data_IF_041053739528
#
_entry.id   IF_041053739528
#
_cell.length_a   1.000
_cell.length_b   1.000
_cell.length_c   1.000
_cell.angle_alpha   90.00
_cell.angle_beta   90.00
_cell.angle_gamma   90.00
#
_symmetry.space_group_name_H-M   'P 1'
#
loop_
_entity.id
_entity.type
_entity.pdbx_description
1 polymer ?
#
# COMPACT_ATOMS: atom_id res chain seq x y z
N UNK A 1 -27.23 -67.96 25.86
CA UNK A 1 -25.95 -67.90 24.65
C UNK A 1 -25.82 -66.75 24.20
N UNK A 2 -24.99 -65.86 24.63
CA UNK A 2 -24.89 -64.93 24.06
C UNK A 2 -24.62 -64.26 22.68
N UNK A 3 -24.86 -63.57 21.98
CA UNK A 3 -24.25 -62.94 20.82
C UNK A 3 -23.60 -61.81 21.03
N UNK A 4 -22.27 -61.35 21.43
CA UNK A 4 -22.10 -59.56 21.23
C UNK A 4 -21.84 -59.47 19.74
N UNK A 5 -22.46 -58.25 19.87
CA UNK A 5 -21.95 -57.57 17.96
C UNK A 5 -21.14 -56.43 18.57
N UNK A 6 -20.02 -56.09 18.02
CA UNK A 6 -19.53 -54.48 18.27
C UNK A 6 -20.14 -54.02 17.33
N UNK A 7 -20.22 -52.83 18.35
CA UNK A 7 -20.80 -51.38 18.03
C UNK A 7 -19.63 -50.46 16.56
N UNK A 8 -19.47 -49.30 16.24
CA UNK A 8 -18.38 -48.54 15.57
C UNK A 8 -18.78 -47.56 16.69
N UNK A 9 -17.79 -46.97 16.64
CA UNK A 9 -17.57 -45.48 17.43
C UNK A 9 -18.33 -44.66 17.35
N UNK A 10 -18.86 -43.49 18.24
CA UNK A 10 -20.04 -42.32 18.25
C UNK A 10 -19.51 -41.32 17.47
N UNK A 11 -19.79 -40.85 16.49
CA UNK A 11 -19.06 -39.34 16.27
C UNK A 11 -19.67 -38.58 17.02
N UNK A 12 -20.65 -38.61 17.72
CA UNK A 12 -21.86 -37.58 18.26
C UNK A 12 -20.72 -36.88 19.58
N UNK A 13 -19.90 -37.96 19.89
CA UNK A 13 -19.35 -37.34 21.03
C UNK A 13 -17.86 -36.39 21.44
N UNK A 14 -17.36 -37.10 20.01
CA UNK A 14 -16.25 -35.81 19.67
C UNK A 14 -16.38 -34.74 19.18
N UNK A 15 -17.43 -34.05 18.77
CA UNK A 15 -17.99 -32.69 18.38
C UNK A 15 -18.78 -32.37 19.76
N UNK A 16 -19.85 -32.95 20.88
CA UNK A 16 -20.40 -32.49 21.31
C UNK A 16 -18.84 -31.96 22.40
N UNK A 17 -17.74 -32.53 22.51
CA UNK A 17 -16.78 -32.19 23.76
C UNK A 17 -16.02 -31.01 23.29
N UNK A 18 -15.57 -30.76 22.07
CA UNK A 18 -15.31 -29.60 21.01
C UNK A 18 -16.25 -28.50 21.42
N UNK A 19 -17.19 -28.29 21.12
CA UNK A 19 -18.13 -27.56 21.06
C UNK A 19 -18.64 -27.21 22.43
N UNK A 20 -18.68 -27.96 23.53
CA UNK A 20 -18.70 -27.84 24.92
C UNK A 20 -17.44 -27.01 25.65
N UNK A 21 -16.17 -27.48 25.23
CA UNK A 21 -15.41 -26.94 25.35
C UNK A 21 -15.20 -25.24 25.06
N UNK A 22 -15.53 -24.92 24.11
CA UNK A 22 -16.00 -24.00 23.40
C UNK A 22 -17.33 -22.80 24.21
N UNK A 23 -18.39 -23.13 24.75
CA UNK A 23 -19.38 -22.60 25.38
C UNK A 23 -18.90 -22.69 26.63
N UNK A 24 -18.01 -23.31 27.07
CA UNK A 24 -17.50 -22.90 28.97
C UNK A 24 -17.00 -21.71 28.16
N UNK A 25 -16.11 -21.32 27.20
CA UNK A 25 -15.37 -20.54 27.01
C UNK A 25 -16.59 -19.06 26.89
N UNK A 26 -17.76 -19.01 26.04
CA UNK A 26 -18.63 -17.79 25.85
C UNK A 26 -19.69 -17.76 26.81
N UNK A 27 -20.04 -18.58 27.49
CA UNK A 27 -20.71 -18.35 29.09
C UNK A 27 -20.91 -17.42 29.97
N UNK A 28 -19.30 -16.94 29.94
CA UNK A 28 -18.85 -16.00 30.63
C UNK A 28 -18.97 -14.61 30.11
N UNK A 29 -19.05 -14.64 28.90
CA UNK A 29 -18.46 -13.33 28.04
C UNK A 29 -20.22 -12.51 27.89
N UNK A 30 -21.49 -13.20 28.06
CA UNK A 30 -22.82 -12.59 27.35
C UNK A 30 -23.90 -11.60 28.68
N UNK A 31 -23.22 -11.36 29.91
CA UNK A 31 -24.08 -10.28 30.72
C UNK A 31 -23.30 -9.04 30.88
N UNK A 32 -23.94 -7.90 30.34
CA UNK A 32 -24.66 -6.11 30.48
C UNK A 32 -23.44 -5.60 29.68
N UNK A 33 -24.02 -5.37 28.76
CA UNK A 33 -24.13 -3.73 28.13
C UNK A 33 -24.89 -3.10 28.97
N UNK A 34 -24.37 -2.45 29.71
CA UNK A 34 -24.40 -0.54 29.64
C UNK A 34 -23.31 -0.16 31.21
N UNK A 35 -22.16 0.08 30.69
CA UNK A 35 -21.88 1.48 31.04
C UNK A 35 -19.94 1.52 30.69
N UNK A 36 -20.06 2.89 29.71
CA UNK A 36 -18.92 3.05 28.92
C UNK A 36 -17.86 3.72 29.24
N UNK A 37 -16.74 2.76 28.92
CA UNK A 37 -15.10 3.49 29.38
C UNK A 37 -14.43 2.64 30.54
N UNK A 38 -13.30 1.58 30.30
CA UNK A 38 -12.89 1.72 31.74
C UNK A 38 -12.14 -0.25 30.88
N UNK A 39 -12.62 -0.43 30.13
CA UNK A 39 -12.24 -2.22 30.16
C UNK A 39 -11.56 -2.69 28.68
N UNK A 40 -11.45 -1.59 28.05
CA UNK A 40 -11.10 -2.04 26.38
C UNK A 40 -9.62 -2.26 26.06
N UNK A 41 -8.95 -1.96 27.12
CA UNK A 41 -7.54 -2.12 27.18
C UNK A 41 -6.45 -3.18 27.28
N UNK A 42 -7.44 -4.33 28.24
CA UNK A 42 -6.60 -5.49 28.21
C UNK A 42 -7.08 -6.81 28.06
N UNK A 43 -8.46 -6.91 26.78
CA UNK A 43 -8.12 -7.40 26.05
C UNK A 43 -7.59 -7.68 24.43
N UNK A 44 -7.16 -6.69 24.56
CA UNK A 44 -6.25 -6.07 23.29
C UNK A 44 -5.25 -7.03 23.28
N UNK A 45 -4.88 -7.14 24.44
CA UNK A 45 -3.19 -7.56 24.67
C UNK A 45 -3.43 -9.40 23.89
N UNK A 46 -4.34 -10.21 25.02
CA UNK A 46 -4.23 -11.66 24.42
C UNK A 46 -4.49 -12.32 23.33
N UNK A 47 -5.04 -10.78 22.18
CA UNK A 47 -5.34 -11.44 20.72
C UNK A 47 -4.37 -11.22 20.00
N UNK A 48 -3.19 -10.20 20.29
CA UNK A 48 -2.22 -9.56 20.18
C UNK A 48 -1.48 -10.82 19.90
N UNK A 49 -1.46 -11.66 21.14
CA UNK A 49 -0.77 -13.13 21.35
C UNK A 49 -0.62 -14.33 20.09
N UNK A 50 -1.73 -14.20 19.72
CA UNK A 50 -1.75 -15.38 18.61
C UNK A 50 -1.51 -14.71 17.16
N UNK A 51 -1.59 -13.45 16.76
CA UNK A 51 -0.62 -12.56 15.87
C UNK A 51 0.64 -12.23 16.01
N UNK A 52 1.24 -12.37 17.33
CA UNK A 52 2.64 -12.30 17.64
C UNK A 52 3.69 -13.52 17.41
N UNK A 53 2.71 -14.20 17.53
CA UNK A 53 3.24 -16.36 16.86
C UNK A 53 4.11 -16.24 15.68
N UNK A 54 3.24 -15.43 14.52
CA UNK A 54 3.58 -15.00 13.27
C UNK A 54 4.49 -14.06 13.81
N UNK A 55 6.57 -14.93 13.32
CA UNK A 55 7.20 -13.53 13.50
C UNK A 55 6.69 -12.51 12.49
N UNK A 56 6.82 -10.93 13.46
CA UNK A 56 6.89 -9.58 13.02
C UNK A 56 8.40 -9.69 11.87
N UNK A 57 8.27 -9.96 10.86
CA UNK A 57 8.78 -9.92 9.68
C UNK A 57 9.09 -8.25 9.71
N UNK A 58 10.25 -7.98 10.41
CA UNK A 58 11.62 -7.15 9.49
C UNK A 58 11.33 -7.00 7.88
N UNK A 59 10.91 -6.22 7.60
CA UNK A 59 11.49 -6.54 6.14
C UNK A 59 13.15 -6.88 6.14
N UNK A 60 12.75 -8.17 5.54
CA UNK A 60 14.35 -8.51 5.10
C UNK A 60 14.55 -7.36 4.67
N UNK A 61 15.34 -6.35 4.37
CA UNK A 61 15.64 -5.71 3.04
C UNK A 61 16.57 -6.27 2.35
N UNK A 62 16.08 -6.21 1.00
CA UNK A 62 16.51 -7.01 0.15
C UNK A 62 18.07 -7.89 -0.07
N UNK A 63 18.75 -7.84 0.27
CA UNK A 63 20.10 -8.10 0.58
C UNK A 63 20.40 -8.68 -0.20
N UNK A 64 20.68 -7.60 -1.70
CA UNK A 64 21.32 -7.72 -2.71
C UNK A 64 23.02 -8.40 -2.76
N UNK A 65 23.26 -9.31 -3.02
CA UNK A 65 24.76 -10.28 -2.89
C UNK A 65 25.77 -8.90 -3.69
N UNK A 66 25.23 -8.00 -4.17
CA UNK A 66 26.14 -6.97 -4.62
C UNK A 66 25.46 -6.01 -4.93
N UNK A 67 25.34 -4.87 -4.23
CA UNK A 67 24.34 -3.38 -4.20
C UNK A 67 25.47 -2.75 -5.29
N UNK A 68 26.57 -2.80 -4.51
CA UNK A 68 27.70 -1.69 -5.27
C UNK A 68 27.84 -1.90 -6.81
N UNK A 69 27.72 -3.41 -7.10
CA UNK A 69 27.15 -3.98 -8.75
C UNK A 69 26.00 -2.89 -9.21
N UNK A 70 25.23 -3.32 -9.24
CA UNK A 70 24.06 -2.42 -9.59
C UNK A 70 24.20 -0.72 -9.15
N UNK A 71 24.94 -0.49 -8.54
CA UNK A 71 25.05 1.17 -8.80
C UNK A 71 25.85 1.36 -9.87
N UNK A 72 26.79 0.30 -9.57
CA UNK A 72 28.09 0.84 -10.91
C UNK A 72 27.39 0.57 -12.28
N UNK A 73 26.63 -0.41 -12.28
CA UNK A 73 25.83 -0.66 -13.54
C UNK A 73 24.99 0.82 -13.92
N UNK A 74 23.97 1.25 -12.94
CA UNK A 74 22.92 1.80 -13.43
C UNK A 74 23.25 3.33 -12.87
N UNK A 75 24.14 3.71 -12.10
CA UNK A 75 24.38 5.40 -11.87
C UNK A 75 24.97 6.01 -13.26
N UNK A 76 25.02 7.36 -13.61
CA UNK A 76 25.47 8.19 -14.64
C UNK A 76 26.80 7.91 -14.74
N UNK A 77 27.78 7.23 -15.77
CA UNK A 77 28.95 7.47 -16.01
C UNK A 77 29.67 9.31 -15.88
N UNK A 78 31.05 8.97 -15.20
CA UNK A 78 31.31 10.89 -15.56
C UNK A 78 31.37 11.38 -17.21
N UNK A 79 31.14 10.63 -18.22
CA UNK A 79 31.08 11.31 -19.48
C UNK A 79 29.73 11.68 -19.63
N UNK A 80 28.66 10.94 -18.96
CA UNK A 80 27.23 10.57 -19.45
C UNK A 80 27.07 12.57 -18.22
N UNK A 81 27.42 12.39 -17.41
CA UNK A 81 27.02 13.74 -17.02
C UNK A 81 27.73 14.95 -17.73
N UNK A 82 28.95 14.73 -17.71
CA UNK A 82 29.47 15.72 -18.94
C UNK A 82 28.57 16.37 -19.77
N UNK A 83 28.38 15.52 -20.66
CA UNK A 83 27.14 15.26 -21.76
C UNK A 83 25.83 16.16 -21.60
N UNK A 84 25.12 15.55 -20.06
CA UNK A 84 24.48 16.59 -20.06
C UNK A 84 24.54 17.65 -19.75
N UNK A 85 25.82 18.47 -19.12
CA UNK A 85 26.12 19.44 -19.18
C UNK A 85 26.41 20.55 -20.20
N UNK A 86 27.38 19.54 -21.34
CA UNK A 86 27.54 20.18 -22.87
C UNK A 86 26.23 20.57 -23.60
N UNK A 87 25.45 19.62 -23.30
CA UNK A 87 24.26 19.86 -23.71
C UNK A 87 22.62 19.53 -23.15
N UNK A 88 22.55 20.76 -21.91
CA UNK A 88 21.34 21.03 -21.27
C UNK A 88 20.04 21.26 -21.91
N UNK A 89 18.84 20.95 -21.26
CA UNK A 89 17.90 20.44 -21.92
C UNK A 89 16.88 21.85 -22.29
N UNK A 90 16.22 22.05 -23.36
CA UNK A 90 15.85 22.77 -24.30
C UNK A 90 14.15 22.28 -24.14
N UNK A 91 13.26 22.78 -23.78
CA UNK A 91 12.97 23.96 -22.20
C UNK A 91 13.57 23.64 -21.10
N UNK A 92 14.59 24.54 -20.62
CA UNK A 92 15.18 24.15 -19.46
C UNK A 92 14.09 25.19 -18.64
N UNK A 93 12.94 23.98 -18.28
CA UNK A 93 12.14 24.73 -17.19
C UNK A 93 12.78 25.22 -15.86
N UNK A 94 12.56 25.90 -14.72
CA UNK A 94 13.48 26.27 -13.30
C UNK A 94 12.48 25.78 -12.70
N UNK A 95 13.54 24.97 -11.91
CA UNK A 95 13.20 24.18 -10.51
C UNK A 95 13.57 24.94 -9.06
N UNK A 96 12.46 24.69 -8.21
CA UNK A 96 12.16 25.48 -7.26
C UNK A 96 12.51 23.86 -5.91
N UNK A 97 13.37 23.99 -5.48
CA UNK A 97 14.05 23.39 -4.45
C UNK A 97 13.64 24.32 -2.74
N UNK A 98 12.60 23.70 -1.96
CA UNK A 98 12.83 24.22 -0.56
C UNK A 98 12.80 23.14 0.30
N UNK A 99 13.83 23.53 1.29
CA UNK A 99 14.74 22.66 2.92
C UNK A 99 14.24 23.77 3.73
N UNK A 100 13.60 22.88 4.50
CA UNK A 100 13.29 23.37 6.13
C UNK A 100 14.43 22.46 6.98
N UNK A 101 14.58 23.52 7.78
CA UNK A 101 15.70 22.98 8.66
C UNK A 101 15.50 22.77 10.66
N UNK A 102 14.14 23.13 10.56
CA UNK A 102 13.70 23.14 12.16
C UNK A 102 14.21 21.93 12.61
N UNK A 103 14.78 22.22 13.49
CA UNK A 103 15.55 20.80 14.42
C UNK A 103 17.00 20.31 13.51
N UNK A 104 16.86 20.17 12.45
CA UNK A 104 18.61 19.47 11.65
C UNK A 104 19.97 20.37 12.15
N UNK A 105 20.48 18.76 11.77
CA UNK A 105 21.85 19.45 11.58
C UNK A 105 22.52 20.06 10.82
N UNK A 106 23.23 21.35 10.86
CA UNK A 106 24.28 21.64 10.23
C UNK A 106 24.89 21.13 9.00
N UNK A 107 25.63 19.61 9.46
CA UNK A 107 26.07 18.91 8.97
C UNK A 107 25.06 18.34 7.73
N UNK A 108 24.13 17.62 8.11
CA UNK A 108 23.12 17.06 6.95
C UNK A 108 22.15 18.44 6.29
N UNK A 109 22.53 19.36 6.63
CA UNK A 109 21.94 20.39 5.79
C UNK A 109 23.21 20.64 5.09
N UNK A 110 24.13 20.48 5.09
CA UNK A 110 25.17 21.10 4.65
C UNK A 110 25.57 20.14 3.11
N UNK A 111 25.69 18.87 3.64
CA UNK A 111 25.50 17.81 2.53
C UNK A 111 24.63 17.76 1.44
N UNK A 112 23.20 18.35 1.84
CA UNK A 112 22.31 18.22 1.37
C UNK A 112 22.43 19.29 0.12
N UNK A 113 23.11 20.37 0.47
CA UNK A 113 23.24 21.65 -0.23
C UNK A 113 24.44 21.24 -1.40
N UNK A 114 25.94 20.20 -0.99
CA UNK A 114 26.82 20.09 -1.34
C UNK A 114 26.41 18.80 -2.58
N UNK A 115 25.39 17.96 -2.20
CA UNK A 115 24.58 17.19 -3.33
C UNK A 115 24.35 18.20 -4.29
N UNK A 116 23.43 18.88 -3.94
CA UNK A 116 22.33 19.99 -5.08
C UNK A 116 23.65 20.74 -5.63
N UNK A 117 25.03 21.34 -5.23
CA UNK A 117 26.44 22.02 -6.11
C UNK A 117 26.81 20.81 -7.27
N UNK A 118 26.58 19.87 -7.18
CA UNK A 118 26.84 18.79 -8.46
C UNK A 118 25.98 18.48 -9.55
N UNK A 119 24.71 19.17 -9.43
CA UNK A 119 24.08 18.76 -10.12
C UNK A 119 24.23 18.95 -11.76
N UNK A 120 24.11 18.27 -12.61
CA UNK A 120 24.07 18.62 -14.11
C UNK A 120 23.33 19.83 -14.67
N UNK A 121 21.82 19.43 -14.19
CA UNK A 121 20.77 20.67 -14.57
C UNK A 121 20.96 21.99 -14.12
N UNK A 122 21.05 22.72 -14.93
CA UNK A 122 21.36 24.61 -14.65
C UNK A 122 20.54 25.38 -14.23
N UNK A 123 19.47 24.72 -14.45
CA UNK A 123 18.37 26.04 -14.33
C UNK A 123 17.37 25.69 -12.89
N UNK A 124 17.97 25.87 -11.59
CA UNK A 124 17.08 25.47 -10.14
C UNK A 124 18.05 26.64 -9.09
N UNK A 125 16.76 26.98 -8.36
CA UNK A 125 16.60 27.41 -7.17
C UNK A 125 16.85 27.00 -5.91
N UNK A 126 17.33 27.46 -4.60
CA UNK A 126 17.25 26.46 -3.48
C UNK A 126 17.10 27.46 -3.07
N UNK A 127 15.91 27.21 -1.83
CA UNK A 127 15.66 27.98 -0.85
C UNK A 127 15.40 27.17 0.65
N UNK A 128 16.65 27.71 1.71
CA UNK A 128 16.84 26.91 2.67
C UNK A 128 16.36 27.93 3.85
N UNK A 129 15.53 27.70 4.62
CA UNK A 129 14.82 27.97 5.65
C UNK A 129 14.92 27.72 6.74
N UNK A 130 15.91 28.54 8.05
CA UNK A 130 16.52 28.19 9.39
C UNK A 130 16.39 28.85 10.49
N UNK A 131 16.30 28.46 11.82
CA UNK A 131 15.90 29.29 12.25
C UNK A 131 17.07 30.51 13.04
N UNK A 132 18.08 29.85 13.66
CA UNK A 132 19.59 31.03 13.90
C UNK A 132 20.76 30.39 13.66
N UNK A 133 20.90 29.40 13.64
CA UNK A 133 22.55 28.50 13.66
C UNK A 133 22.90 28.16 12.31
N UNK A 134 23.07 29.30 11.35
CA UNK A 134 23.84 28.90 10.25
C UNK A 134 24.89 29.76 9.91
N UNK A 135 25.59 30.31 10.61
CA UNK A 135 26.55 31.23 10.19
C UNK A 135 27.50 30.98 9.49
N UNK A 136 27.84 31.26 8.28
CA UNK A 136 28.67 30.37 7.45
C UNK A 136 27.83 30.06 5.87
N UNK A 137 26.45 29.23 6.02
CA UNK A 137 25.83 29.06 4.68
C UNK A 137 25.10 30.18 3.92
N UNK A 138 26.46 30.94 3.69
CA UNK A 138 26.35 31.45 2.24
C UNK A 138 27.22 31.21 1.02
N UNK A 139 26.34 31.46 0.36
CA UNK A 139 27.08 31.49 -1.13
C UNK A 139 27.41 29.68 -1.65
N UNK A 140 26.25 28.83 -1.98
CA UNK A 140 27.27 27.55 -2.75
C UNK A 140 27.55 27.24 -3.78
N UNK A 141 28.65 27.07 -3.88
CA UNK A 141 29.04 26.31 -4.92
C UNK A 141 28.40 25.70 -6.03
N UNK A 142 28.30 26.10 -7.64
CA UNK A 142 27.55 24.58 -8.33
C UNK A 142 26.21 25.07 -7.68
N UNK A 143 25.26 25.84 -6.77
CA UNK A 143 24.22 26.35 -6.75
C UNK A 143 23.56 27.96 -7.79
N UNK A 144 22.80 27.76 -8.99
CA UNK A 144 22.90 29.20 -9.07
C UNK A 144 22.06 30.03 -8.92
N UNK A 145 20.92 29.79 -8.06
CA UNK A 145 20.41 30.64 -7.38
C UNK A 145 20.19 29.93 -5.75
N UNK A 146 20.96 30.63 -4.54
CA UNK A 146 20.66 30.33 -3.55
C UNK A 146 20.07 31.38 -2.53
N UNK A 147 18.64 30.89 -1.68
CA UNK A 147 18.58 31.88 -0.37
C UNK A 147 18.73 31.01 0.67
N UNK A 148 19.04 32.14 1.82
CA UNK A 148 18.61 31.75 3.37
C UNK A 148 17.89 32.28 3.39
N UNK A 149 16.94 31.82 4.36
CA UNK A 149 16.07 32.89 4.86
C UNK A 149 15.80 32.14 6.45
N UNK A 150 16.43 33.13 7.35
CA UNK A 150 16.24 33.24 8.64
C UNK A 150 14.69 33.33 9.40
N UNK A 151 14.31 32.45 9.77
CA UNK A 151 12.81 31.97 10.31
C UNK A 151 12.63 30.73 11.07
N UNK A 152 12.45 31.84 12.57
CA UNK A 152 11.65 30.76 13.54
C UNK A 152 10.46 30.31 13.63
N UNK A 153 10.33 28.79 13.53
CA UNK A 153 9.01 27.94 13.09
C UNK A 153 9.16 26.54 12.80
N UNK A 154 7.86 26.07 13.10
CA UNK A 154 7.97 25.02 12.44
C UNK A 154 8.09 24.72 11.14
N UNK A 155 8.53 23.44 10.99
CA UNK A 155 9.02 23.00 9.17
C UNK A 155 7.58 23.39 8.67
N UNK A 156 6.40 23.55 8.97
CA UNK A 156 5.15 23.67 7.97
C UNK A 156 5.64 25.26 7.74
N UNK A 157 5.78 26.10 8.49
CA UNK A 157 5.56 27.38 8.42
C UNK A 157 7.22 28.06 7.82
N UNK A 158 8.13 27.45 7.95
CA UNK A 158 9.31 27.48 7.21
C UNK A 158 9.07 27.31 6.18
N UNK A 159 8.68 26.28 5.24
CA UNK A 159 7.68 25.91 4.51
C UNK A 159 7.15 26.52 3.53
N UNK A 160 5.66 27.45 4.15
CA UNK A 160 5.67 28.42 3.53
C UNK A 160 6.24 30.23 3.44
N UNK A 161 7.35 29.96 4.08
CA UNK A 161 8.30 31.31 3.99
C UNK A 161 9.63 31.21 2.92
N UNK A 162 9.75 29.75 2.56
CA UNK A 162 9.96 29.59 1.34
C UNK A 162 9.44 29.34 0.07
N UNK A 163 8.11 29.06 -0.14
CA UNK A 163 6.86 28.93 -1.17
C UNK A 163 7.27 30.57 -1.36
N UNK A 164 7.07 31.69 -0.73
CA UNK A 164 6.81 32.90 -1.08
C UNK A 164 8.26 33.50 -2.20
N UNK A 165 9.40 32.75 -1.71
CA UNK A 165 10.69 33.20 -2.25
C UNK A 165 10.89 31.89 -4.04
N UNK A 166 10.55 31.65 -3.86
CA UNK A 166 10.07 30.54 -5.20
C UNK A 166 9.30 31.01 -6.05
N UNK A 167 10.02 30.41 -7.27
CA UNK A 167 9.22 30.86 -8.88
C UNK A 167 9.35 30.15 -9.67
N UNK A 168 9.57 28.58 -9.66
CA UNK A 168 9.90 27.41 -10.06
C UNK A 168 8.65 27.08 -11.27
N UNK A 169 8.92 26.09 -12.16
CA UNK A 169 7.70 25.87 -13.02
C UNK A 169 7.70 24.23 -12.43
N UNK A 170 8.36 24.00 -11.73
CA UNK A 170 8.73 22.68 -10.87
C UNK A 170 8.80 22.98 -9.62
N UNK A 171 8.46 22.08 -8.56
CA UNK A 171 8.57 21.99 -7.22
C UNK A 171 9.65 20.73 -6.70
N UNK A 172 10.62 20.81 -5.56
CA UNK A 172 10.97 19.71 -5.38
C UNK A 172 11.30 19.98 -3.12
N UNK A 173 11.05 18.97 -2.90
CA UNK A 173 11.01 19.19 -1.22
C UNK A 173 12.31 18.44 -0.90
N UNK A 174 13.42 18.75 -0.38
CA UNK A 174 14.45 18.22 -0.13
C UNK A 174 14.47 17.80 1.73
N UNK A 175 15.13 17.17 2.19
CA UNK A 175 14.92 16.64 4.12
C UNK A 175 16.19 16.99 3.96
N UNK A 176 17.07 17.92 5.04
CA UNK A 176 18.55 18.07 5.46
C UNK A 176 18.95 16.59 5.62
N UNK A 177 19.96 15.97 4.40
CA UNK A 177 20.77 14.95 4.90
C UNK A 177 20.21 13.88 3.67
N UNK A 178 19.47 14.37 3.10
CA UNK A 178 18.64 13.49 1.14
C UNK A 178 20.02 14.42 0.47
N UNK A 179 20.60 13.90 -0.16
CA UNK A 179 21.49 13.43 -0.81
C UNK A 179 21.20 13.11 -2.46
N UNK A 180 20.40 14.12 -3.35
CA UNK A 180 20.33 13.83 -5.08
C UNK A 180 21.78 13.08 -5.81
N UNK A 181 21.22 12.37 -6.61
CA UNK A 181 22.14 11.95 -7.32
C UNK A 181 22.50 13.20 -8.35
N UNK A 182 23.98 12.83 -8.81
CA UNK A 182 24.45 14.39 -9.43
C UNK A 182 23.41 14.67 -10.56
N UNK A 183 22.68 13.89 -11.55
CA UNK A 183 21.37 14.12 -12.31
C UNK A 183 20.31 13.94 -11.95
N UNK A 184 20.26 13.77 -11.13
CA UNK A 184 18.64 13.82 -10.46
C UNK A 184 17.76 14.78 -10.71
N UNK A 185 17.97 16.17 -10.96
CA UNK A 185 17.39 17.39 -11.33
C UNK A 185 17.00 16.71 -12.65
N UNK A 186 17.99 16.62 -13.44
CA UNK A 186 17.97 16.43 -14.94
C UNK A 186 17.28 15.40 -15.36
N UNK A 187 17.63 13.89 -14.91
CA UNK A 187 16.00 13.30 -15.44
C UNK A 187 14.86 13.64 -14.38
N UNK A 188 14.44 14.14 -13.38
CA UNK A 188 13.33 14.12 -13.15
C UNK A 188 13.08 14.79 -14.52
N UNK A 189 13.42 16.24 -14.47
CA UNK A 189 12.92 17.48 -15.59
C UNK A 189 12.88 16.52 -17.07
N UNK A 190 13.54 15.79 -17.46
CA UNK A 190 13.91 14.99 -18.97
C UNK A 190 12.70 14.39 -19.53
N UNK A 191 11.74 13.51 -18.07
CA UNK A 191 10.57 13.19 -18.33
C UNK A 191 9.29 13.63 -18.62
N UNK A 192 9.66 15.19 -18.27
CA UNK A 192 8.33 15.55 -18.31
C UNK A 192 8.84 16.18 -19.99
N UNK A 193 9.63 16.50 -20.86
CA UNK A 193 9.77 16.39 -22.01
C UNK A 193 9.42 15.27 -23.23
N UNK A 194 9.54 14.30 -22.09
CA UNK A 194 8.83 12.82 -23.24
C UNK A 194 7.33 13.05 -22.87
N UNK A 195 7.08 13.47 -21.90
CA UNK A 195 6.00 13.05 -21.51
C UNK A 195 5.15 14.66 -20.99
N UNK A 196 4.55 15.76 -21.92
CA UNK A 196 3.97 16.66 -21.52
C UNK A 196 2.76 16.75 -20.22
N UNK A 197 2.47 15.50 -20.49
CA UNK A 197 0.91 15.73 -19.13
C UNK A 197 1.98 15.20 -18.10
N UNK A 198 3.24 14.65 -17.75
CA UNK A 198 3.58 14.30 -16.56
C UNK A 198 3.97 15.55 -15.53
N UNK A 199 2.79 16.02 -14.45
CA UNK A 199 2.69 16.46 -13.45
C UNK A 199 3.71 16.13 -12.08
N UNK A 200 3.47 14.57 -11.62
CA UNK A 200 4.09 14.51 -10.57
C UNK A 200 5.01 13.44 -10.86
N UNK A 201 6.73 13.29 -10.93
CA UNK A 201 7.76 12.48 -11.46
C UNK A 201 8.17 12.18 -10.41
N UNK A 202 8.63 10.99 -9.77
CA UNK A 202 9.16 10.48 -8.94
C UNK A 202 10.69 9.41 -9.17
N UNK A 203 11.18 9.32 -8.26
CA UNK A 203 12.32 8.25 -8.61
C UNK A 203 12.69 7.33 -6.84
N UNK A 204 13.61 6.59 -7.36
CA UNK A 204 13.82 5.46 -6.59
C UNK A 204 15.10 6.33 -5.44
N UNK A 205 14.87 6.17 -4.29
CA UNK A 205 15.88 6.22 -2.82
C UNK A 205 16.58 4.87 -2.75
N UNK A 206 17.48 5.10 -1.79
CA UNK A 206 18.33 4.36 -1.03
C UNK A 206 18.82 5.12 0.38
N UNK A 207 19.55 4.67 1.40
CA UNK A 207 20.00 5.20 2.52
C UNK A 207 21.83 4.62 2.53
N UNK A 208 22.33 5.85 3.25
CA UNK A 208 23.85 5.61 3.55
C UNK A 208 24.04 5.44 4.73
N UNK A 209 24.46 4.70 5.82
CA UNK A 209 25.32 4.66 7.06
C UNK A 209 26.77 4.10 6.90
N UNK A 210 27.09 4.77 7.72
CA UNK A 210 28.49 5.32 7.99
C UNK A 210 29.48 5.00 6.67
N UNK A 211 28.82 5.82 5.69
CA UNK A 211 29.38 6.13 4.03
C UNK A 211 28.96 4.84 3.28
N UNK A 212 28.26 3.77 3.43
CA UNK A 212 27.72 2.50 3.03
C UNK A 212 26.51 2.68 2.31
N UNK A 213 26.75 3.02 1.05
CA UNK A 213 24.93 2.71 0.43
C UNK A 213 24.60 1.61 0.86
N UNK A 214 23.29 0.88 1.04
CA UNK A 214 22.34 0.05 1.64
C UNK A 214 20.81 0.38 1.57
N UNK A 215 20.21 -0.48 1.75
CA UNK A 215 18.61 -0.40 1.69
C UNK A 215 17.83 0.18 0.86
N UNK A 216 18.11 -0.38 -0.79
CA UNK A 216 17.64 0.15 -1.72
C UNK A 216 16.01 -0.05 -1.45
N UNK A 217 15.24 0.94 -1.57
CA UNK A 217 13.82 1.48 -2.19
C UNK A 217 13.46 1.54 -3.85
N UNK A 218 13.00 0.24 -4.42
CA UNK A 218 12.65 0.39 -5.64
C UNK A 218 11.36 0.53 -5.60
N UNK A 219 10.73 1.55 -6.35
CA UNK A 219 9.06 1.71 -5.86
C UNK A 219 8.52 1.41 -7.06
N UNK A 220 7.66 1.22 -6.82
CA UNK A 220 6.30 0.81 -8.02
C UNK A 220 6.16 1.92 -9.07
N UNK A 221 5.29 1.67 -9.90
CA UNK A 221 4.85 2.28 -10.73
C UNK A 221 3.87 3.36 -9.56
N UNK A 222 3.12 4.43 -10.26
CA UNK A 222 2.12 5.03 -9.64
C UNK A 222 1.00 3.92 -9.45
N UNK A 223 0.42 3.42 -8.55
CA UNK A 223 -0.97 3.10 -7.83
C UNK A 223 -1.34 3.32 -6.87
N UNK A 224 -2.91 4.36 -7.60
CA UNK A 224 -3.44 4.88 -6.70
C UNK A 224 -3.33 4.53 -5.07
N UNK A 225 -3.78 3.20 -4.61
CA UNK A 225 -4.40 2.20 -3.97
C UNK A 225 -3.08 1.88 -3.22
N UNK A 226 -1.56 1.42 -3.68
CA UNK A 226 -0.73 1.44 -3.37
C UNK A 226 -0.19 2.25 -2.38
N UNK A 227 -0.27 3.57 -2.95
CA UNK A 227 0.34 4.70 -2.16
C UNK A 227 -1.08 5.32 -1.33
N UNK A 228 -2.20 4.97 -0.92
CA UNK A 228 -2.52 4.92 0.53
C UNK A 228 -2.17 4.00 1.70
N UNK A 229 -1.75 3.12 1.03
CA UNK A 229 -1.07 1.85 1.64
C UNK A 229 -0.13 1.81 1.76
N UNK A 230 1.09 2.96 1.58
CA UNK A 230 2.50 2.89 1.70
C UNK A 230 2.80 4.30 1.17
N UNK A 231 3.57 4.98 1.52
CA UNK A 231 4.17 5.76 0.69
C UNK A 231 5.45 5.33 -0.35
N UNK A 232 4.29 5.22 -1.17
CA UNK A 232 5.21 4.08 -2.62
C UNK A 232 5.59 5.44 -3.68
N UNK A 233 5.49 7.07 -3.29
CA UNK A 233 6.24 7.78 -4.53
C UNK A 233 7.76 8.72 -3.67
N UNK A 234 7.39 8.81 -1.99
CA UNK A 234 8.35 9.23 -1.65
C UNK A 234 9.15 10.21 -1.72
N UNK A 235 10.60 10.44 -1.91
CA UNK A 235 11.13 11.52 -2.39
C UNK A 235 12.33 10.91 -3.39
N UNK A 236 13.52 11.39 -4.49
CA UNK A 236 12.64 12.21 -4.66
C UNK A 236 11.22 12.70 -5.49
N UNK A 237 10.46 13.96 -5.26
CA UNK A 237 9.42 14.23 -6.32
C UNK A 237 9.21 15.71 -6.40
N UNK A 238 9.31 15.78 -8.11
CA UNK A 238 9.09 16.84 -8.94
C UNK A 238 7.81 16.77 -8.75
N UNK A 239 7.32 18.11 -8.73
CA UNK A 239 5.79 18.24 -8.45
C UNK A 239 5.72 19.77 -9.57
N UNK A 240 4.82 20.20 -10.67
CA UNK A 240 4.78 20.87 -11.75
C UNK A 240 3.99 22.08 -10.95
N UNK A 241 3.83 23.23 -11.21
CA UNK A 241 3.43 24.44 -9.99
C UNK A 241 2.09 24.36 -10.30
N UNK A 242 1.15 23.93 -11.22
CA UNK A 242 -0.14 23.83 -11.42
C UNK A 242 -0.84 22.77 -10.25
N UNK A 243 -0.01 21.81 -10.13
CA UNK A 243 -0.37 20.63 -9.01
C UNK A 243 0.42 21.08 -7.76
N UNK A 244 1.23 21.76 -7.26
CA UNK A 244 1.92 22.44 -6.30
C UNK A 244 0.81 23.49 -5.73
N UNK A 245 0.56 24.47 -6.63
CA UNK A 245 -0.60 25.41 -5.93
C UNK A 245 -1.96 24.89 -5.95
N UNK A 246 -2.43 23.79 -6.71
CA UNK A 246 -3.85 23.14 -6.42
C UNK A 246 -4.34 22.61 -5.38
N UNK A 247 -2.28 21.72 -4.90
CA UNK A 247 -3.07 21.44 -3.41
C UNK A 247 -2.52 22.27 -2.20
N UNK A 248 -2.13 23.22 -2.18
CA UNK A 248 -2.19 24.29 -1.19
C UNK A 248 -0.70 24.30 -1.11
N UNK A 249 0.22 23.94 -1.42
CA UNK A 249 2.12 23.55 -1.59
C UNK A 249 2.05 22.62 -0.47
N UNK A 250 3.62 22.56 0.12
CA UNK A 250 4.17 21.66 0.69
C UNK A 250 3.45 21.47 2.36
N UNK A 251 3.17 20.20 2.94
CA UNK A 251 2.35 20.18 3.99
C UNK A 251 3.18 19.72 4.86
N UNK A 252 4.76 20.09 5.48
CA UNK A 252 5.54 19.78 6.43
C UNK A 252 6.98 18.69 6.03
N UNK A 253 7.49 18.64 7.15
CA UNK A 253 8.26 17.52 6.83
C UNK A 253 8.65 16.03 7.85
N UNK A 254 7.17 16.43 8.21
CA UNK A 254 7.13 14.72 9.02
C UNK A 254 6.69 13.66 7.84
N UNK A 255 7.41 12.25 8.21
CA UNK A 255 6.75 11.32 7.11
C UNK A 255 5.04 11.23 6.81
N UNK A 256 4.00 11.38 7.83
CA UNK A 256 2.81 11.53 7.38
C UNK A 256 2.10 12.76 6.47
N UNK A 257 3.25 13.96 6.67
CA UNK A 257 2.96 15.33 6.05
C UNK A 257 3.37 14.94 4.35
N UNK A 258 5.14 14.56 4.38
CA UNK A 258 4.90 14.17 3.46
C UNK A 258 4.35 13.23 2.07
N UNK A 259 4.10 12.73 3.43
CA UNK A 259 3.35 10.95 2.36
C UNK A 259 1.71 11.80 1.82
N UNK A 260 0.82 12.63 3.17
CA UNK A 260 -0.16 13.28 2.06
C UNK A 260 0.07 14.67 1.39
N UNK A 261 0.81 14.93 1.58
CA UNK A 261 1.91 15.70 0.46
C UNK A 261 1.73 15.19 -1.26
N UNK A 262 2.18 13.49 -1.03
CA UNK A 262 2.25 12.73 -1.88
C UNK A 262 1.14 12.59 -2.72
N UNK A 263 -0.09 12.19 -1.91
CA UNK A 263 -1.09 11.85 -1.82
C UNK A 263 -2.03 13.10 -2.78
N UNK A 264 -1.92 13.97 -1.67
CA UNK A 264 -2.28 15.46 -2.77
C UNK A 264 -2.11 15.55 -4.50
N UNK A 265 -0.94 15.29 -4.39
CA UNK A 265 -0.22 16.10 -5.70
C UNK A 265 -0.52 14.61 -7.03
N UNK A 266 -0.39 13.46 -6.46
CA UNK A 266 -0.46 12.18 -7.34
C UNK A 266 -2.35 12.23 -7.77
N UNK A 267 -3.17 12.77 -6.62
CA UNK A 267 -4.68 12.83 -6.93
C UNK A 267 -5.18 14.14 -8.00
N UNK A 268 -4.05 14.84 -7.82
CA UNK A 268 -4.31 16.46 -8.68
C UNK A 268 -3.67 16.31 -9.92
N UNK A 269 -2.41 15.58 -9.81
CA UNK A 269 -1.99 15.11 -11.43
C UNK A 269 -2.47 14.67 -12.70
N UNK A 270 -2.55 15.45 -13.88
CA UNK A 270 -2.46 14.29 -14.75
C UNK A 270 -1.88 12.89 -15.21
N UNK A 271 -0.83 13.05 -14.50
CA UNK A 271 -0.27 12.17 -14.64
C UNK A 271 0.90 12.18 -14.24
N UNK A 272 1.38 11.07 -13.41
CA UNK A 272 2.39 10.46 -12.41
C UNK A 272 3.07 9.98 -13.39
N UNK A 273 4.62 9.84 -13.21
CA UNK A 273 5.58 9.15 -13.75
C UNK A 273 6.71 8.47 -12.91
N UNK A 274 6.61 7.02 -12.51
CA UNK A 274 7.98 6.50 -12.09
C UNK A 274 9.43 6.39 -13.01
N UNK A 275 10.86 6.89 -12.50
CA UNK A 275 11.76 6.71 -12.58
C UNK A 275 12.69 5.89 -11.78
N UNK A 276 12.65 4.01 -12.25
CA UNK A 276 12.96 3.09 -11.90
C UNK A 276 14.59 3.07 -11.61
N UNK A 277 15.03 3.77 -11.04
CA UNK A 277 16.94 4.34 -10.92
C UNK A 277 16.69 5.21 -9.80
N UNK A 278 18.09 4.97 -8.57
CA UNK A 278 18.28 5.54 -7.55
C UNK A 278 18.54 7.10 -7.64
N UNK A 279 17.62 7.81 -7.60
CA UNK A 279 17.71 9.30 -7.49
C UNK A 279 18.07 10.14 -5.95
N UNK A 280 17.97 9.32 -5.19
CA UNK A 280 17.99 10.21 -4.13
C UNK A 280 18.98 8.93 -2.67
N UNK A 281 19.85 9.07 -2.23
CA UNK A 281 20.54 8.73 -1.13
C UNK A 281 20.10 9.80 0.13
N UNK A 282 19.34 8.86 1.39
CA UNK A 282 19.24 9.49 2.27
C UNK A 282 20.49 8.99 3.49
N UNK A 283 20.80 10.39 4.16
CA UNK A 283 21.75 10.12 5.05
C UNK A 283 21.26 9.23 6.41
N UNK A 284 21.13 8.16 6.73
CA UNK A 284 20.81 7.90 7.96
C UNK A 284 22.01 7.49 8.77
N UNK A 285 21.53 8.14 10.58
CA UNK A 285 22.55 7.99 11.77
C UNK A 285 22.08 6.02 11.70
N UNK A 286 23.49 5.38 12.26
CA UNK A 286 22.95 4.32 12.94
C UNK A 286 22.42 3.71 13.68
N UNK A 287 21.19 4.43 14.37
CA UNK A 287 20.48 4.17 14.95
C UNK A 287 18.97 3.09 14.43
N UNK A 288 18.97 2.93 13.27
CA UNK A 288 17.50 1.95 12.87
C UNK A 288 16.34 2.96 13.09
N UNK A 289 16.31 4.41 13.27
CA UNK A 289 14.92 4.75 14.03
C UNK A 289 14.31 5.54 12.76
N UNK A 290 13.93 4.89 11.59
CA UNK A 290 13.38 6.00 10.88
C UNK A 290 12.09 5.34 10.19
N UNK A 291 12.10 3.89 10.07
CA UNK A 291 10.64 3.78 10.23
C UNK A 291 9.58 3.75 10.92
N UNK A 292 8.63 5.41 10.91
CA UNK A 292 8.22 5.71 11.96
C UNK A 292 7.02 4.81 12.18
N UNK A 293 7.29 4.76 13.41
CA UNK A 293 5.92 3.97 14.35
C UNK A 293 4.73 4.03 13.63
N UNK A 294 4.23 3.06 13.28
CA UNK A 294 3.20 2.78 12.28
C UNK A 294 1.84 3.11 13.29
N UNK A 295 2.11 2.82 14.22
CA UNK A 295 0.88 3.78 15.05
C UNK A 295 0.98 5.40 15.08
N UNK A 296 2.25 5.88 15.28
CA UNK A 296 2.19 7.40 15.01
C UNK A 296 1.89 7.68 13.41
N UNK A 297 2.57 7.05 12.52
CA UNK A 297 1.74 7.26 11.15
C UNK A 297 0.30 7.27 10.76
N UNK A 298 -0.28 6.51 11.50
CA UNK A 298 -1.57 6.14 11.48
C UNK A 298 -2.38 7.40 12.23
N UNK A 299 -2.09 7.73 13.31
CA UNK A 299 -2.59 8.76 13.83
C UNK A 299 -2.33 10.08 13.42
N UNK A 300 -1.31 10.65 12.77
CA UNK A 300 -1.19 11.57 12.15
C UNK A 300 -1.90 11.42 10.61
N UNK A 301 -1.56 10.32 9.88
CA UNK A 301 -2.40 10.09 8.60
C UNK A 301 -4.01 10.50 9.19
N UNK A 302 -4.77 10.02 10.21
CA UNK A 302 -5.46 9.86 10.38
C UNK A 302 -6.75 11.42 10.76
N UNK A 303 -5.73 12.24 11.21
CA UNK A 303 -5.55 13.14 11.79
C UNK A 303 -5.57 14.43 10.27
N UNK A 304 -4.43 14.05 9.26
CA UNK A 304 -4.48 14.96 8.37
C UNK A 304 -5.77 14.49 7.17
N UNK A 305 -6.13 13.15 6.54
CA UNK A 305 -6.95 13.00 5.79
C UNK A 305 -8.42 12.61 6.24
N UNK A 306 -8.78 12.46 7.20
CA UNK A 306 -10.06 12.03 7.81
C UNK A 306 -10.62 12.45 8.63
N UNK A 307 -10.04 13.70 9.07
CA UNK A 307 -10.97 14.86 9.79
C UNK A 307 -10.96 15.91 8.94
N UNK A 308 -12.11 16.65 8.60
CA UNK A 308 -12.15 17.27 7.89
C UNK A 308 -12.38 18.62 8.45
N UNK A 309 -11.25 18.81 9.12
CA UNK A 309 -10.83 19.69 9.83
C UNK A 309 -12.05 20.74 10.86
N UNK A 310 -12.68 19.12 11.40
CA UNK A 310 -13.99 20.25 12.31
C UNK A 310 -14.20 19.24 13.99
N UNK A 311 -13.08 18.35 13.48
CA UNK A 311 -13.02 17.05 14.81
C UNK A 311 -14.02 16.47 14.37
N UNK A 312 -14.91 16.21 13.89
CA UNK A 312 -15.50 14.93 13.53
C UNK A 312 -15.19 13.89 12.32
N UNK A 313 -14.89 12.72 13.33
CA UNK A 313 -14.86 12.04 12.21
C UNK A 313 -15.81 11.59 10.95
N UNK A 314 -15.52 11.97 9.75
CA UNK A 314 -15.90 12.01 8.78
C UNK A 314 -16.21 10.64 8.23
N UNK A 315 -17.44 9.48 8.25
CA UNK A 315 -17.27 8.40 8.49
C UNK A 315 -17.63 8.46 6.83
N UNK A 316 -17.52 8.82 5.69
CA UNK A 316 -17.46 8.77 4.11
C UNK A 316 -16.10 8.40 4.00
N UNK A 317 -15.30 8.89 4.45
CA UNK A 317 -13.32 9.24 3.77
C UNK A 317 -12.69 7.09 4.16
N UNK A 318 -13.37 6.62 5.07
CA UNK A 318 -12.81 5.28 5.24
C UNK A 318 -12.43 5.65 6.58
N UNK A 319 -11.33 4.45 7.07
CA UNK A 319 -10.12 4.47 8.36
C UNK A 319 -9.17 3.51 7.95
N UNK A 320 -8.36 4.08 8.52
CA UNK A 320 -6.73 3.19 7.84
C UNK A 320 -6.21 2.20 9.77
N UNK A 321 -6.09 0.77 9.45
CA UNK A 321 -5.55 0.32 10.67
C UNK A 321 -3.79 0.03 10.11
N UNK A 322 -3.27 -0.56 11.27
CA UNK A 322 -2.18 -1.08 11.05
C UNK A 322 -1.85 -1.94 9.80
N UNK A 323 -1.04 -1.91 9.09
CA UNK A 323 -0.74 -3.21 7.85
C UNK A 323 0.14 -4.05 8.43
N UNK A 324 0.12 -5.18 7.82
CA UNK A 324 1.06 -6.61 8.39
C UNK A 324 2.71 -6.03 8.40
N UNK A 325 2.66 -4.78 7.51
CA UNK A 325 4.56 -4.48 7.24
C UNK A 325 4.41 -3.43 8.46
N UNK A 326 5.73 -2.62 8.78
CA UNK A 326 6.07 -1.99 9.32
C UNK A 326 6.42 -0.50 8.35
N UNK A 327 5.61 0.71 8.63
CA UNK A 327 5.03 1.13 7.67
C UNK A 327 4.09 1.54 6.34
N UNK A 328 3.75 0.52 6.37
CA UNK A 328 2.30 0.27 6.13
C UNK A 328 0.47 0.37 6.61
N UNK A 329 -0.08 0.95 5.81
CA UNK A 329 -1.65 1.10 6.32
C UNK A 329 -2.39 0.12 5.69
N UNK A 330 -3.90 -0.24 6.66
CA UNK A 330 -4.52 -1.29 5.95
C UNK A 330 -5.97 -0.34 5.49
N UNK A 331 -6.35 0.05 4.45
CA UNK A 331 -7.38 0.99 4.30
C UNK A 331 -8.60 0.04 4.42
N UNK A 332 -9.55 0.68 5.19
CA UNK A 332 -11.00 0.20 5.15
C UNK A 332 -11.74 1.91 4.61
N UNK A 333 -13.26 1.37 3.59
CA UNK A 333 -13.97 2.15 3.11
C UNK A 333 -15.18 1.72 3.52
N UNK A 334 -16.10 2.84 4.11
CA UNK A 334 -17.22 2.56 4.32
C UNK A 334 -18.31 2.08 3.06
N UNK A 335 -19.30 1.24 3.05
CA UNK A 335 -20.04 0.87 2.05
C UNK A 335 -20.79 1.90 2.14
N UNK A 336 -21.17 2.55 1.16
CA UNK A 336 -22.43 3.12 0.93
C UNK A 336 -23.78 2.50 0.82
N UNK A 337 -24.00 1.16 0.09
CA UNK A 337 -24.69 0.14 0.40
C UNK A 337 -24.22 -1.22 0.70
N UNK A 338 -24.99 -2.15 0.56
CA UNK A 338 -24.57 -3.51 0.88
C UNK A 338 -24.98 -4.17 -0.69
N UNK A 339 -24.21 -4.58 -1.20
CA UNK A 339 -24.18 -4.99 -2.35
C UNK A 339 -24.50 -6.56 -2.66
N UNK A 340 -25.52 -6.88 -3.00
CA UNK A 340 -25.93 -9.10 -3.55
C UNK A 340 -24.55 -9.16 -4.22
N UNK A 341 -23.98 -10.55 -3.55
CA UNK A 341 -22.82 -11.23 -4.27
C UNK A 341 -23.32 -12.14 -4.32
N UNK A 342 -22.94 -12.50 -5.98
CA UNK A 342 -22.70 -14.18 -6.70
C UNK A 342 -21.83 -14.80 -6.27
N UNK A 343 -21.17 -16.27 -5.76
CA UNK A 343 -20.53 -16.21 -5.45
C UNK A 343 -20.52 -17.89 -7.04
N UNK A 344 -19.72 -17.47 -7.59
CA UNK A 344 -19.37 -18.16 -8.97
C UNK A 344 -18.17 -19.47 -8.47
N UNK A 345 -18.11 -20.93 -7.96
CA UNK A 345 -17.29 -22.04 -8.03
C UNK A 345 -17.12 -22.82 -9.31
N UNK A 346 -16.17 -22.80 -9.70
CA UNK A 346 -15.62 -23.92 -10.93
C UNK A 346 -14.54 -24.66 -10.65
N UNK A 347 -14.01 -25.62 -11.15
CA UNK A 347 -12.94 -26.59 -10.77
C UNK A 347 -12.02 -27.37 -9.65
N UNK A 348 -13.64 -27.67 -9.13
CA UNK A 348 -13.41 -28.50 -7.51
C UNK A 348 -12.57 -29.85 -8.24
N UNK A 349 -11.49 -30.55 -7.39
CA UNK A 349 -11.03 -31.69 -7.30
C UNK A 349 -11.68 -32.33 -6.24
N UNK A 350 -12.56 -32.75 -6.38
CA UNK A 350 -13.71 -33.91 -5.69
C UNK A 350 -14.21 -33.01 -4.37
N UNK A 351 -15.15 -34.13 -3.84
CA UNK A 351 -15.77 -33.78 -2.24
C UNK A 351 -15.64 -32.86 -1.42
N UNK A 352 -14.24 -32.87 -1.21
CA UNK A 352 -13.46 -32.88 0.45
C UNK A 352 -13.38 -31.28 -0.01
N UNK A 353 -12.90 -30.84 -1.50
CA UNK A 353 -11.76 -29.66 -1.83
C UNK A 353 -13.33 -28.57 -1.85
N UNK A 354 -14.35 -28.90 -2.54
CA UNK A 354 -15.47 -28.35 -2.63
C UNK A 354 -16.24 -27.75 -1.57
N UNK A 355 -15.80 -29.08 -1.13
CA UNK A 355 -17.30 -28.80 0.52
C UNK A 355 -16.25 -27.70 1.65
N UNK A 356 -14.83 -27.72 1.34
CA UNK A 356 -13.92 -27.34 1.96
C UNK A 356 -13.86 -25.36 1.79
N UNK A 357 -14.61 -25.35 0.45
CA UNK A 357 -14.55 -24.23 -0.56
C UNK A 357 -15.64 -23.69 0.40
N UNK A 358 -17.27 -24.41 0.55
CA UNK A 358 -18.03 -23.90 0.32
C UNK A 358 -18.59 -23.56 2.02
N UNK A 359 -17.71 -24.59 2.97
CA UNK A 359 -17.95 -23.90 4.23
C UNK A 359 -16.76 -22.72 4.53
N UNK A 360 -15.93 -22.89 3.94
CA UNK A 360 -15.06 -21.14 4.53
C UNK A 360 -15.62 -20.26 3.82
N UNK A 361 -16.53 -20.26 2.56
CA UNK A 361 -17.19 -18.86 2.36
C UNK A 361 -18.44 -18.67 3.03
N UNK A 362 -19.20 -19.67 3.30
CA UNK A 362 -20.04 -19.82 4.62
C UNK A 362 -19.95 -19.28 5.70
N UNK A 363 -19.09 -19.75 7.03
CA UNK A 363 -18.45 -19.26 7.48
C UNK A 363 -17.89 -18.27 7.77
N UNK A 364 -17.22 -17.49 6.59
CA UNK A 364 -16.35 -16.25 6.53
C UNK A 364 -17.01 -14.88 6.63
N UNK A 365 -18.45 -15.30 6.86
CA UNK A 365 -19.95 -14.36 5.75
C UNK A 365 -19.97 -13.44 6.53
N UNK A 366 -19.88 -12.11 6.30
CA UNK A 366 -20.29 -10.71 7.52
C UNK A 366 -21.44 -10.43 6.84
N UNK A 367 -21.82 -10.45 5.70
CA UNK A 367 -22.73 -9.75 4.83
C UNK A 367 -23.71 -11.25 4.35
N UNK A 368 -25.44 -10.53 4.67
CA UNK A 368 -26.30 -11.28 3.96
C UNK A 368 -26.35 -11.05 2.07
N UNK A 369 -26.53 -12.20 1.85
CA UNK A 369 -27.04 -12.85 0.06
C UNK A 369 -25.50 -12.93 -0.48
N UNK A 370 -25.97 -14.60 -0.38
CA UNK A 370 -25.02 -14.99 -1.37
C UNK A 370 -25.72 -16.14 -2.21
N UNK A 371 -25.82 -15.93 -3.79
CA UNK A 371 -26.01 -17.48 -3.91
C UNK A 371 -24.77 -17.71 -4.78
N UNK A 372 -25.04 -19.42 -4.03
CA UNK A 372 -23.33 -20.09 -4.93
C UNK A 372 -24.05 -20.42 -5.99
N UNK A 373 -23.32 -20.25 -7.08
CA UNK A 373 -23.60 -21.21 -8.20
C UNK A 373 -22.14 -22.03 -8.54
N UNK A 374 -22.56 -23.10 -8.91
CA UNK A 374 -21.37 -24.11 -8.74
C UNK A 374 -21.42 -24.51 -10.58
N UNK A 375 -20.31 -24.81 -10.64
CA UNK A 375 -20.06 -25.06 -12.51
C UNK A 375 -19.72 -26.36 -12.35
N UNK A 376 -20.66 -27.35 -13.05
CA UNK A 376 -20.63 -28.76 -13.14
C UNK A 376 -20.27 -29.53 -14.66
N UNK A 377 -18.88 -29.86 -15.04
CA UNK A 377 -18.91 -30.24 -16.36
C UNK A 377 -18.88 -31.89 -16.11
N UNK A 378 -19.98 -31.99 -15.07
CA UNK A 378 -20.03 -33.81 -15.15
C UNK A 378 -19.20 -34.74 -14.88
N UNK A 379 -17.70 -34.07 -15.19
CA UNK A 379 -16.58 -34.89 -15.03
C UNK A 379 -16.29 -35.88 -13.57
N UNK A 380 -16.81 -34.88 -12.55
CA UNK A 380 -17.00 -35.80 -11.31
C UNK A 380 -17.51 -37.09 -11.40
N UNK A 381 -17.25 -37.87 -10.34
CA UNK A 381 -17.34 -39.09 -9.46
C UNK A 381 -19.00 -39.58 -9.25
N UNK A 382 -19.58 -40.70 -8.97
CA UNK A 382 -20.78 -40.84 -8.62
C UNK A 382 -21.04 -40.11 -7.42
N UNK A 383 -19.73 -40.21 -6.30
CA UNK A 383 -19.83 -38.76 -5.31
C UNK A 383 -19.61 -37.73 -5.06
N UNK A 384 -19.41 -36.87 -6.48
CA UNK A 384 -19.34 -35.93 -6.16
C UNK A 384 -20.91 -35.59 -6.79
N UNK A 385 -21.72 -36.33 -7.61
CA UNK A 385 -22.87 -36.16 -8.39
C UNK A 385 -23.85 -36.41 -7.20
N UNK A 386 -23.61 -37.16 -6.46
CA UNK A 386 -25.14 -36.95 -5.20
C UNK A 386 -24.32 -36.24 -4.42
N UNK A 387 -23.09 -35.53 -4.11
CA UNK A 387 -23.05 -34.04 -2.98
C UNK A 387 -23.67 -32.74 -3.87
N UNK A 388 -23.86 -32.70 -4.91
CA UNK A 388 -24.23 -31.75 -6.30
C UNK A 388 -25.60 -31.82 -5.87
N UNK A 389 -26.03 -32.65 -6.00
CA UNK A 389 -27.39 -33.24 -5.84
C UNK A 389 -28.11 -32.93 -4.69
N UNK A 390 -27.54 -33.16 -3.58
CA UNK A 390 -27.58 -32.65 -2.01
C UNK A 390 -27.64 -31.53 -2.07
N UNK A 391 -26.56 -30.75 -2.66
CA UNK A 391 -26.40 -28.87 -2.80
C UNK A 391 -27.77 -28.12 -2.93
N UNK A 392 -28.33 -28.63 -4.41
CA UNK A 392 -29.17 -28.44 -5.18
C UNK A 392 -30.73 -28.44 -4.25
N UNK A 393 -30.95 -29.88 -3.88
CA UNK A 393 -31.94 -30.40 -3.29
C UNK A 393 -32.20 -29.32 -1.71
N UNK A 394 -31.21 -29.24 -0.79
CA UNK A 394 -31.38 -27.85 0.37
C UNK A 394 -31.29 -26.48 -0.23
N UNK A 395 -31.07 -26.02 -1.76
CA UNK A 395 -31.17 -25.16 -1.65
C UNK A 395 -29.54 -24.64 -1.49
N UNK A 396 -28.77 -24.95 -1.08
CA UNK A 396 -27.58 -24.42 -0.53
C UNK A 396 -26.36 -23.98 -1.73
N UNK A 397 -26.68 -24.41 -3.17
CA UNK A 397 -26.33 -23.75 -3.89
C UNK A 397 -27.06 -24.47 -5.39
N UNK A 398 -27.13 -23.25 -7.04
CA UNK A 398 -27.25 -23.50 -7.89
C UNK A 398 -26.15 -24.02 -8.58
N UNK A 399 -26.79 -25.38 -9.19
CA UNK A 399 -25.64 -25.93 -9.94
C UNK A 399 -26.28 -25.91 -11.76
N UNK A 400 -25.22 -25.52 -12.52
CA UNK A 400 -25.22 -24.79 -13.45
C UNK A 400 -24.34 -26.03 -14.19
N UNK A 401 -24.90 -27.25 -15.14
CA UNK A 401 -24.34 -28.08 -15.78
C UNK A 401 -24.40 -27.03 -17.27
N UNK A 402 -22.37 -27.27 -17.11
CA UNK A 402 -21.68 -27.42 -18.38
C UNK A 402 -20.68 -28.39 -19.14
N UNK A 403 -20.29 -28.26 -20.77
CA UNK A 403 -19.60 -29.07 -21.35
C UNK A 403 -18.50 -29.16 -20.69
N UNK A 404 -18.00 -30.20 -20.57
CA UNK A 404 -16.46 -30.47 -19.96
C UNK A 404 -15.60 -29.98 -21.43
N UNK A 405 -16.09 -30.01 -22.47
CA UNK A 405 -15.36 -30.23 -23.47
C UNK A 405 -15.17 -28.17 -23.75
N UNK A 406 -15.96 -27.31 -22.88
CA UNK A 406 -16.23 -25.30 -23.02
C UNK A 406 -15.33 -25.20 -22.40
N UNK A 407 -14.51 -23.99 -23.13
CA UNK A 407 -13.20 -23.30 -22.13
C UNK A 407 -13.73 -22.58 -21.12
N UNK A 408 -13.01 -22.34 -19.98
CA UNK A 408 -13.11 -22.32 -18.80
C UNK A 408 -13.94 -20.93 -18.41
N UNK A 409 -13.95 -19.88 -19.39
CA UNK A 409 -14.41 -18.70 -19.45
C UNK A 409 -15.96 -18.75 -20.09
N UNK A 410 -15.90 -19.81 -20.76
CA UNK A 410 -17.66 -19.51 -21.44
C UNK A 410 -18.25 -20.46 -20.19
N UNK A 411 -17.61 -21.21 -19.13
CA UNK A 411 -18.20 -21.63 -18.34
C UNK A 411 -18.65 -20.89 -17.29
N UNK A 412 -17.69 -19.74 -16.80
CA UNK A 412 -17.91 -19.08 -15.92
C UNK A 412 -18.46 -17.70 -16.20
N UNK A 413 -18.78 -17.73 -17.42
CA UNK A 413 -19.86 -16.44 -18.61
C UNK A 413 -21.08 -16.80 -17.76
N UNK A 414 -21.24 -18.29 -18.37
CA UNK A 414 -22.86 -18.78 -18.11
C UNK A 414 -23.25 -18.90 -16.61
N UNK A 415 -22.10 -18.99 -15.48
CA UNK A 415 -22.09 -19.51 -14.19
C UNK A 415 -22.78 -17.70 -14.01
N UNK A 416 -21.73 -16.66 -14.59
CA UNK A 416 -22.24 -15.17 -14.04
C UNK A 416 -23.56 -14.60 -14.47
N UNK A 417 -24.22 -15.13 -15.60
CA UNK A 417 -25.29 -14.79 -15.79
C UNK A 417 -26.44 -15.47 -15.03
N UNK A 418 -26.70 -16.65 -14.49
CA UNK A 418 -27.19 -17.21 -13.32
C UNK A 418 -27.30 -16.34 -12.55
N UNK A 419 -26.00 -15.42 -11.58
CA UNK A 419 -26.23 -15.41 -10.53
C UNK A 419 -27.14 -14.09 -10.08
N UNK A 420 -27.23 -13.02 -10.98
CA UNK A 420 -27.83 -11.98 -10.95
C UNK A 420 -27.60 -10.94 -9.86
N UNK A 421 -26.54 -10.79 -9.29
CA UNK A 421 -25.70 -9.95 -8.38
C UNK A 421 -25.49 -8.59 -8.69
N UNK A 422 -25.13 -7.59 -7.70
CA UNK A 422 -24.58 -6.02 -8.13
C UNK A 422 -23.12 -6.63 -8.13
N UNK A 423 -22.41 -7.98 -8.06
CA UNK A 423 -21.02 -8.36 -7.71
C UNK A 423 -20.93 -9.65 -7.72
N UNK A 424 -19.82 -10.27 -8.40
CA UNK A 424 -19.17 -11.63 -8.99
C UNK A 424 -18.19 -12.14 -8.05
N UNK A 425 -18.38 -13.01 -7.34
CA UNK A 425 -17.04 -13.19 -6.63
C UNK A 425 -16.27 -15.14 -7.52
N UNK A 426 -15.41 -15.10 -8.41
CA UNK A 426 -14.90 -16.65 -8.93
C UNK A 426 -13.94 -16.98 -8.19
N UNK A 427 -14.30 -18.29 -7.32
CA UNK A 427 -13.74 -19.00 -6.66
C UNK A 427 -13.07 -20.39 -7.49
N UNK A 428 -12.07 -20.62 -7.36
CA UNK A 428 -11.77 -22.28 -7.99
C UNK A 428 -12.05 -23.21 -6.45
N UNK A 429 -12.57 -24.29 -7.19
CA UNK A 429 -13.30 -25.13 -5.87
C UNK A 429 -12.49 -25.88 -4.88
N UNK A 430 -11.37 -25.50 -5.42
CA UNK A 430 -9.58 -25.94 -4.57
C UNK A 430 -9.04 -25.30 -3.32
N UNK A 431 -9.69 -24.15 -3.44
CA UNK A 431 -9.21 -23.03 -2.31
C UNK A 431 -9.59 -23.12 -0.99
N UNK A 432 -9.35 -22.56 0.07
CA UNK A 432 -9.63 -22.32 1.28
C UNK A 432 -9.90 -20.91 1.54
N UNK A 433 -10.33 -20.28 2.48
CA UNK A 433 -10.76 -18.99 2.47
C UNK A 433 -10.27 -19.09 4.02
N UNK A 434 -9.67 -17.79 4.26
CA UNK A 434 -8.87 -17.68 5.63
C UNK A 434 -9.44 -16.63 6.20
N UNK A 435 -9.67 -15.65 5.66
CA UNK A 435 -10.39 -14.13 6.54
C UNK A 435 -11.46 -14.02 6.45
N UNK A 436 -11.85 -14.04 7.73
CA UNK A 436 -13.28 -13.80 8.28
C UNK A 436 -13.79 -12.53 7.81
N UNK A 437 -12.82 -11.65 7.16
CA UNK A 437 -14.00 -10.47 6.84
C UNK A 437 -14.05 -10.39 5.45
N UNK A 438 -13.12 -11.69 4.37
CA UNK A 438 -13.05 -11.19 2.96
C UNK A 438 -13.98 -10.52 2.39
N UNK A 439 -14.82 -11.05 2.38
CA UNK A 439 -15.99 -10.74 1.16
C UNK A 439 -16.77 -8.90 2.18
N UNK A 440 -16.64 -8.97 2.98
CA UNK A 440 -16.45 -7.76 3.31
C UNK A 440 -15.03 -6.40 2.74
N UNK A 441 -13.84 -6.94 3.05
CA UNK A 441 -13.03 -6.22 2.48
C UNK A 441 -13.43 -5.92 0.62
N UNK A 442 -13.53 -7.07 0.53
CA UNK A 442 -13.89 -7.08 -1.04
C UNK A 442 -14.72 -6.32 -1.44
N UNK A 443 -15.86 -6.66 -0.98
CA UNK A 443 -16.91 -5.32 -1.38
C UNK A 443 -17.17 -3.76 -1.24
N UNK A 444 -15.87 -3.34 0.16
CA UNK A 444 -15.67 -2.32 0.15
C UNK A 444 -14.42 -2.01 -0.85
N UNK A 445 -13.71 -2.65 -0.85
CA UNK A 445 -12.69 -2.33 -2.38
C UNK A 445 -13.66 -1.98 -3.99
N UNK A 446 -14.61 -3.64 -4.23
CA UNK A 446 -15.07 -3.22 -5.47
C UNK A 446 -16.16 -2.57 -5.64
N UNK A 447 -16.58 -1.61 -4.61
CA UNK A 447 -17.46 -0.63 -4.63
C UNK A 447 -17.04 0.81 -4.66
N UNK A 448 -15.91 1.08 -4.70
CA UNK A 448 -15.18 2.39 -5.10
C UNK A 448 -15.31 2.14 -6.15
N UNK A 449 -15.71 4.05 -6.88
CA UNK A 449 -16.02 4.21 -8.06
C UNK A 449 -14.26 4.31 -9.03
N UNK A 450 -14.13 3.27 -9.88
CA UNK A 450 -13.47 2.98 -10.98
C UNK A 450 -12.70 1.56 -10.86
N UNK A 451 -13.15 1.17 -9.73
CA UNK A 451 -12.80 -0.34 -10.07
C UNK A 451 -13.64 -1.22 -10.81
N UNK A 452 -12.76 -1.66 -11.18
CA UNK A 452 -13.39 -2.75 -12.42
C UNK A 452 -13.06 -4.60 -11.85
N UNK A 453 -12.32 -4.75 -11.29
CA UNK A 453 -12.00 -5.61 -10.70
C UNK A 453 -10.97 -5.89 -9.26
N UNK A 454 -11.06 -6.77 -8.26
CA UNK A 454 -10.43 -6.78 -7.58
C UNK A 454 -9.74 -8.56 -6.99
N UNK A 455 -9.03 -8.20 -6.30
CA UNK A 455 -8.56 -10.21 -6.24
C UNK A 455 -7.49 -9.87 -4.66
N UNK A 456 -7.59 -11.22 -3.72
CA UNK A 456 -7.52 -11.64 -3.16
C UNK A 456 -5.61 -11.66 -3.36
N UNK A 457 -4.52 -11.48 -2.28
CA UNK A 457 -3.39 -12.70 -1.64
C UNK A 457 -4.06 -14.37 -1.82
N UNK A 458 -3.53 -14.91 -2.53
CA UNK A 458 -3.01 -16.44 -2.63
C UNK A 458 -2.07 -17.13 -1.92
N UNK A 459 -2.11 -17.65 -1.44
CA UNK A 459 -0.57 -18.41 -0.72
C UNK A 459 -1.12 -20.19 -0.55
N UNK A 460 -0.31 -21.11 -0.91
CA UNK A 460 -0.07 -22.40 -0.42
C UNK A 460 -0.47 -22.80 1.06
N UNK A 461 -0.37 -24.80 0.91
CA UNK A 461 -0.32 -24.79 2.75
C UNK A 461 0.70 -24.52 3.54
N UNK A 462 1.93 -24.21 2.85
CA UNK A 462 3.42 -23.70 3.47
C UNK A 462 3.07 -21.90 3.77
N UNK A 463 2.14 -21.33 3.74
CA UNK A 463 2.15 -20.25 3.96
C UNK A 463 2.91 -19.13 2.44
N UNK A 464 3.24 -19.56 1.49
CA UNK A 464 3.98 -19.03 0.70
C UNK A 464 3.00 -18.52 -0.72
N UNK A 465 3.88 -17.29 -0.78
CA UNK A 465 2.22 -16.38 -2.04
C UNK A 465 2.83 -17.26 -2.80
N UNK A 466 1.43 -17.46 -3.50
CA UNK A 466 1.39 -18.04 -4.76
C UNK A 466 0.86 -17.34 -5.56
N UNK A 467 -0.18 -15.84 -5.49
CA UNK A 467 -0.64 -15.33 -6.28
C UNK A 467 -0.75 -13.81 -5.41
N UNK A 468 -0.58 -12.62 -5.81
CA UNK A 468 -0.79 -11.58 -5.20
C UNK A 468 -1.63 -10.48 -6.43
N UNK A 469 -2.14 -11.21 -7.03
CA UNK A 469 -2.48 -10.54 -8.35
C UNK A 469 -2.44 -10.81 -9.60
N UNK A 470 -3.13 -10.18 -10.81
CA UNK A 470 -2.55 -10.16 -12.00
C UNK A 470 -2.48 -8.60 -12.63
N UNK A 471 -1.37 -8.43 -13.21
CA UNK A 471 -1.54 -7.23 -14.23
C UNK A 471 -2.30 -7.52 -15.73
N UNK A 472 -3.10 -7.21 -15.85
CA UNK A 472 -3.51 -7.16 -17.24
C UNK A 472 -2.87 -5.90 -17.92
N UNK A 473 -2.70 -6.84 -19.35
CA UNK A 473 -2.37 -5.77 -20.91
C UNK A 473 -0.78 -5.08 -20.56
N UNK A 474 -0.19 -5.95 -20.09
CA UNK A 474 1.01 -5.71 -19.98
C UNK A 474 2.25 -6.53 -21.42
#
# INVERSE_FOLDING_TARGET
>A
MQQAAEQPPNRSNAVKNKVQKYRMMQEESEMTETNTSGIITAAADIIAGAFNALPKRVCNQHKFSDYADYLHENLPAQAELDLQREKPLNPAPLVSVAIACSGASRAAVRSTLEALGKQTYANFEVCVVSELAQAGLTDYEGIPKFRLVLFNGTAYEQLKAAEKMLNGAYFLQLLPGDLPAPDALHMLVLQTHANPEAEVVFADEDSVIDGIRQNPIFKPDYGRDTLRSFNSIGRPMLVSKRVHTAVGGFRGSTPAELWAYCIDCASAARQVIHIARIGLTVIRDCDGSEIPCTDILKREFNSLYLSDGSGKKNRTNGYCFEGSVLGTLRMRYPRKREPSVGIVIAGADGVENLQRCIDSAEMQSTVDCRRIIIADDGSGDERMRRYLQALKKNRAAEIVHVNAERPLPETLNACACKAAADLLLFLNGNIEILSPAFLREFTELALRHGAGAIGGKIVNESGNILSAGTVIGL
#
